data_IF_773354014370
#
_entry.id   IF_773354014370
#
_cell.length_a   1.000
_cell.length_b   1.000
_cell.length_c   1.000
_cell.angle_alpha   90.00
_cell.angle_beta   90.00
_cell.angle_gamma   90.00
#
_symmetry.space_group_name_H-M   'P 1'
#
loop_
_entity.id
_entity.type
_entity.pdbx_description
1 polymer ?
#
# COMPACT_ATOMS: atom_id res chain seq x y z
N UNK A 1 5.61 -4.08 28.50
CA UNK A 1 5.22 -3.72 27.19
C UNK A 1 6.14 -3.18 26.34
N UNK A 2 6.67 -2.69 26.97
CA UNK A 2 7.89 -2.18 26.07
C UNK A 2 9.00 -3.41 25.98
N UNK A 3 9.42 -4.01 26.95
CA UNK A 3 10.35 -5.28 26.92
C UNK A 3 9.74 -6.39 25.97
N UNK A 4 8.39 -6.98 26.16
CA UNK A 4 7.80 -7.60 24.89
C UNK A 4 7.93 -7.19 23.22
N UNK A 5 8.40 -5.49 23.24
CA UNK A 5 8.67 -5.03 21.68
C UNK A 5 10.04 -4.79 21.58
N UNK A 6 11.10 -4.66 22.09
CA UNK A 6 12.47 -5.27 22.07
C UNK A 6 12.57 -6.74 21.60
N UNK A 7 11.51 -7.47 22.55
CA UNK A 7 12.28 -9.24 22.43
C UNK A 7 12.02 -8.83 20.50
N UNK A 8 10.60 -8.73 20.34
CA UNK A 8 9.54 -8.64 19.07
C UNK A 8 10.85 -8.38 17.77
N UNK A 9 11.23 -7.25 17.94
CA UNK A 9 12.04 -6.81 16.98
C UNK A 9 13.63 -7.51 17.22
N UNK A 10 14.35 -7.34 18.03
CA UNK A 10 15.69 -8.78 18.14
C UNK A 10 15.70 -9.68 17.49
N UNK A 11 14.77 -11.01 17.77
CA UNK A 11 14.46 -11.42 17.15
C UNK A 11 15.23 -12.04 15.37
N UNK A 12 13.77 -11.16 14.50
CA UNK A 12 13.99 -11.00 13.45
C UNK A 12 15.74 -10.37 12.85
N UNK A 13 16.49 -9.58 13.74
CA UNK A 13 17.49 -8.73 13.45
C UNK A 13 18.48 -9.55 13.90
N UNK A 14 18.65 -10.94 14.46
CA UNK A 14 19.53 -11.72 15.15
C UNK A 14 19.34 -13.15 13.92
N UNK A 15 18.58 -12.85 13.69
CA UNK A 15 18.21 -13.99 12.34
C UNK A 15 18.90 -13.34 11.16
N UNK A 16 18.41 -12.15 10.46
CA UNK A 16 19.05 -11.41 9.73
C UNK A 16 21.03 -11.21 9.63
N UNK A 17 21.00 -10.81 10.82
CA UNK A 17 22.58 -11.09 10.56
C UNK A 17 23.43 -12.32 11.05
N UNK A 18 22.61 -13.20 11.64
CA UNK A 18 23.19 -14.85 11.24
C UNK A 18 23.28 -14.74 9.83
N UNK A 19 21.82 -14.70 8.97
CA UNK A 19 22.42 -15.04 7.51
C UNK A 19 23.29 -14.29 6.47
N UNK A 20 23.50 -12.93 7.15
CA UNK A 20 24.35 -12.10 6.59
C UNK A 20 26.14 -13.22 7.25
N UNK A 21 26.17 -13.25 8.55
CA UNK A 21 27.72 -14.45 8.74
C UNK A 21 27.79 -15.62 8.00
N UNK A 22 26.72 -16.45 7.63
CA UNK A 22 26.53 -17.90 7.37
C UNK A 22 26.94 -17.38 5.69
N UNK A 23 27.12 -16.52 4.73
CA UNK A 23 26.50 -16.25 3.55
C UNK A 23 27.65 -15.93 3.05
N UNK A 24 28.85 -17.40 2.30
CA UNK A 24 30.15 -16.97 2.04
C UNK A 24 29.80 -17.67 0.97
N UNK A 25 29.47 -17.25 -0.28
CA UNK A 25 30.15 -17.45 -2.01
C UNK A 25 29.81 -16.10 -2.47
N UNK A 26 31.30 -16.26 -3.33
CA UNK A 26 31.37 -15.39 -4.33
C UNK A 26 30.45 -14.05 -4.30
N UNK A 27 30.51 -13.04 -4.14
CA UNK A 27 29.97 -11.58 -3.97
C UNK A 27 29.72 -10.70 -5.60
N UNK A 28 30.81 -11.51 -6.54
CA UNK A 28 31.12 -10.50 -7.62
C UNK A 28 31.44 -11.03 -8.70
N UNK A 29 30.09 -11.85 -8.74
CA UNK A 29 29.98 -12.49 -10.15
C UNK A 29 28.78 -12.03 -10.88
N UNK A 30 29.71 -11.15 -11.73
CA UNK A 30 28.64 -10.01 -12.57
C UNK A 30 27.13 -10.78 -13.47
N UNK A 31 27.46 -11.93 -13.51
CA UNK A 31 25.41 -12.55 -14.23
C UNK A 31 24.79 -12.90 -13.21
N UNK A 32 25.04 -12.77 -11.58
CA UNK A 32 24.52 -13.26 -10.30
C UNK A 32 23.72 -11.40 -10.40
N UNK A 33 24.76 -10.33 -10.44
CA UNK A 33 24.12 -9.19 -10.05
C UNK A 33 23.88 -8.91 -11.45
N UNK A 34 23.58 -9.23 -12.55
CA UNK A 34 22.61 -8.76 -13.54
C UNK A 34 21.12 -8.85 -13.76
N UNK A 35 19.94 -8.23 -13.60
CA UNK A 35 18.79 -8.37 -13.95
C UNK A 35 18.72 -10.09 -14.55
N UNK A 36 17.43 -10.42 -14.22
CA UNK A 36 17.07 -11.70 -14.33
C UNK A 36 15.74 -11.21 -15.56
N UNK A 37 16.12 -11.63 -16.72
CA UNK A 37 15.53 -11.77 -18.15
C UNK A 37 15.59 -13.12 -18.50
N UNK A 38 14.76 -14.24 -17.95
CA UNK A 38 14.86 -15.55 -18.60
C UNK A 38 16.34 -16.12 -18.74
N UNK A 39 17.35 -15.42 -18.65
CA UNK A 39 18.82 -15.73 -18.90
C UNK A 39 19.02 -14.84 -20.26
N UNK A 40 18.70 -14.24 -20.61
CA UNK A 40 18.72 -13.45 -21.13
C UNK A 40 19.39 -11.46 -20.82
N UNK A 41 19.81 -10.46 -21.78
CA UNK A 41 19.85 -9.52 -21.36
C UNK A 41 18.86 -8.58 -21.60
N UNK A 42 19.02 -7.57 -20.37
CA UNK A 42 17.11 -7.16 -20.65
C UNK A 42 17.40 -6.36 -22.00
N UNK A 43 16.15 -6.34 -22.40
CA UNK A 43 15.53 -5.59 -23.94
C UNK A 43 15.57 -4.06 -23.55
N UNK A 44 15.20 -3.69 -22.73
CA UNK A 44 14.85 -1.83 -22.27
C UNK A 44 15.42 -2.01 -20.57
N UNK A 45 15.39 -0.55 -20.39
CA UNK A 45 15.51 -0.53 -19.10
C UNK A 45 14.67 -0.60 -18.31
N UNK A 46 14.87 -0.66 -17.18
CA UNK A 46 13.55 -1.66 -15.86
C UNK A 46 12.71 -0.45 -16.03
N UNK A 47 12.65 0.78 -15.97
CA UNK A 47 12.20 1.92 -15.76
C UNK A 47 11.29 2.75 -16.89
N UNK A 48 10.39 1.70 -17.54
CA UNK A 48 9.52 1.85 -18.41
C UNK A 48 8.22 2.71 -18.40
N UNK A 49 7.51 3.39 -18.90
CA UNK A 49 6.18 4.61 -18.50
C UNK A 49 5.46 3.00 -17.88
N UNK A 50 5.12 3.26 -16.50
CA UNK A 50 3.62 2.15 -16.38
C UNK A 50 2.47 2.79 -16.74
N UNK A 51 1.12 2.15 -16.53
CA UNK A 51 -0.39 2.15 -16.95
C UNK A 51 -0.47 3.27 -15.81
N UNK A 52 -1.40 3.97 -15.77
CA UNK A 52 -2.03 5.11 -15.56
C UNK A 52 -3.05 4.83 -14.17
N UNK A 53 -3.32 3.95 -14.80
CA UNK A 53 -4.48 2.98 -14.10
C UNK A 53 -4.15 2.74 -12.44
N UNK A 54 -2.96 1.96 -12.00
CA UNK A 54 -2.40 1.89 -11.00
C UNK A 54 -2.17 3.32 -9.83
N UNK A 55 -1.80 3.95 -10.86
CA UNK A 55 -2.05 5.36 -10.28
C UNK A 55 -3.02 6.11 -9.84
N UNK A 56 -4.26 5.88 -10.22
CA UNK A 56 -5.37 6.21 -10.15
C UNK A 56 -6.32 5.53 -9.07
N UNK A 57 -5.91 3.77 -9.18
CA UNK A 57 -6.18 3.24 -7.53
C UNK A 57 -5.70 3.57 -6.32
N UNK A 58 -3.77 3.71 -6.65
CA UNK A 58 -3.38 4.22 -5.78
C UNK A 58 -3.66 6.09 -4.95
N UNK A 59 -4.56 6.80 -5.76
CA UNK A 59 -5.48 8.53 -5.41
C UNK A 59 -6.39 7.51 -4.64
N UNK A 60 -7.18 6.33 -5.04
CA UNK A 60 -8.47 6.01 -4.80
C UNK A 60 -7.91 5.80 -3.12
N UNK A 61 -6.93 4.86 -3.03
CA UNK A 61 -6.96 4.08 -1.73
C UNK A 61 -6.41 5.46 -0.87
N UNK A 62 -5.50 6.30 -0.85
CA UNK A 62 -5.65 7.56 -0.42
C UNK A 62 -6.96 8.35 0.38
N UNK A 63 -7.51 8.54 -0.97
CA UNK A 63 -9.22 9.20 -0.09
C UNK A 63 -9.58 8.06 1.05
N UNK A 64 -9.94 6.94 0.42
CA UNK A 64 -10.07 5.97 1.53
C UNK A 64 -9.97 5.85 2.80
N UNK A 65 -8.46 5.97 2.96
CA UNK A 65 -7.56 5.61 4.19
C UNK A 65 -7.91 7.16 4.61
N UNK A 66 -7.78 8.11 4.92
CA UNK A 66 -8.74 9.78 4.78
C UNK A 66 -10.03 9.24 5.74
N UNK A 67 -11.05 8.67 4.92
CA UNK A 67 -12.23 8.28 5.15
C UNK A 67 -12.46 7.31 6.43
N UNK A 68 -11.45 6.43 6.70
CA UNK A 68 -11.74 5.82 7.80
C UNK A 68 -11.08 6.18 9.20
N UNK A 69 -10.41 7.14 8.58
CA UNK A 69 -10.22 8.11 9.85
C UNK A 69 -11.33 9.02 10.50
N UNK A 70 -12.26 9.57 9.85
CA UNK A 70 -12.93 10.40 9.67
C UNK A 70 -14.49 9.22 10.78
N UNK A 71 -14.73 7.61 10.18
CA UNK A 71 -15.14 7.03 10.24
C UNK A 71 -14.63 6.20 11.84
N UNK A 72 -13.62 6.41 12.32
CA UNK A 72 -13.37 5.97 13.28
C UNK A 72 -13.94 6.44 14.61
N UNK A 73 -13.90 7.75 14.66
CA UNK A 73 -14.23 8.01 15.90
C UNK A 73 -16.08 8.26 16.03
N UNK A 74 -16.90 8.19 15.29
CA UNK A 74 -18.14 8.47 14.82
C UNK A 74 -18.66 7.80 15.87
N UNK A 75 -18.39 6.40 16.17
CA UNK A 75 -19.90 5.82 16.77
C UNK A 75 -19.25 6.11 18.68
N UNK A 76 -18.29 7.04 18.86
CA UNK A 76 -18.54 8.12 19.93
C UNK A 76 -19.26 9.27 19.64
N UNK A 77 -19.24 9.42 18.60
CA UNK A 77 -19.69 11.44 18.60
C UNK A 77 -21.08 11.19 18.43
N UNK A 78 -21.42 10.16 17.91
CA UNK A 78 -22.95 9.91 17.22
C UNK A 78 -24.28 10.30 18.39
N UNK A 79 -23.97 10.24 19.85
CA UNK A 79 -24.99 10.66 19.95
C UNK A 79 -24.69 12.24 20.74
N UNK A 80 -23.92 12.70 20.41
CA UNK A 80 -23.39 14.52 20.85
C UNK A 80 -24.24 15.19 20.66
N UNK A 81 -24.88 15.35 19.02
CA UNK A 81 -25.16 15.77 18.28
C UNK A 81 -26.30 15.21 17.10
N UNK A 82 -27.35 16.17 16.99
CA UNK A 82 -28.04 15.34 15.51
C UNK A 82 -27.13 15.95 14.59
N UNK A 83 -26.35 17.44 14.34
CA UNK A 83 -25.76 17.82 13.53
C UNK A 83 -24.60 17.47 13.00
N UNK A 84 -24.00 16.79 13.72
CA UNK A 84 -22.64 15.98 13.74
C UNK A 84 -23.20 14.99 12.97
N UNK A 85 -24.14 14.11 13.20
CA UNK A 85 -24.83 12.62 12.77
C UNK A 85 -24.85 12.99 11.34
N UNK A 86 -25.45 14.02 11.08
CA UNK A 86 -25.85 14.32 9.56
C UNK A 86 -24.53 14.87 8.70
N UNK A 87 -23.51 15.57 9.73
CA UNK A 87 -22.94 16.07 8.85
C UNK A 87 -21.99 14.84 8.21
N UNK A 88 -21.86 13.66 8.72
CA UNK A 88 -20.96 12.53 8.45
C UNK A 88 -21.46 11.58 7.60
N UNK A 89 -22.92 11.54 7.95
CA UNK A 89 -23.77 11.07 6.28
C UNK A 89 -23.52 11.62 5.63
N UNK A 90 -23.27 13.04 4.93
CA UNK A 90 -23.57 13.61 4.14
C UNK A 90 -22.04 13.37 3.47
N UNK A 91 -20.68 13.49 3.97
CA UNK A 91 -19.64 13.12 3.81
C UNK A 91 -19.49 11.84 3.12
N UNK A 92 -20.06 10.86 3.80
CA UNK A 92 -19.74 9.42 3.53
C UNK A 92 -21.03 9.35 2.16
N UNK A 93 -22.03 9.83 2.33
CA UNK A 93 -22.54 9.97 0.63
C UNK A 93 -21.90 10.35 0.02
N UNK A 94 -21.41 11.35 -0.58
CA UNK A 94 -20.55 12.33 -1.44
C UNK A 94 -19.38 11.62 -1.66
N UNK A 95 -18.85 10.83 -0.90
CA UNK A 95 -17.85 9.70 -0.80
C UNK A 95 -17.99 8.25 -2.20
N UNK A 96 -19.03 7.85 -1.31
CA UNK A 96 -20.09 6.77 -2.51
C UNK A 96 -19.92 7.27 -3.32
N UNK A 97 -20.86 8.44 -3.80
CA UNK A 97 -21.70 8.61 -4.92
C UNK A 97 -20.07 8.96 -5.88
N UNK A 98 -19.22 9.68 -5.62
CA UNK A 98 -17.67 9.72 -6.25
C UNK A 98 -16.62 8.48 -6.84
N UNK A 99 -17.11 7.84 -5.92
CA UNK A 99 -16.68 6.07 -6.21
C UNK A 99 -17.38 5.41 -7.42
N UNK A 100 -18.79 5.77 -7.32
CA UNK A 100 -19.77 4.87 -8.05
C UNK A 100 -19.48 5.35 -9.70
N UNK A 101 -18.81 6.68 -9.69
CA UNK A 101 -18.73 7.77 -10.95
C UNK A 101 -17.39 6.90 -11.37
N UNK A 102 -16.26 7.06 -10.48
CA UNK A 102 -15.34 6.64 -11.19
C UNK A 102 -15.39 5.38 -11.79
N UNK A 103 -16.45 4.30 -10.87
CA UNK A 103 -16.04 3.03 -11.52
C UNK A 103 -17.09 2.86 -12.77
N UNK A 104 -17.70 4.30 -13.14
CA UNK A 104 -18.97 4.09 -14.32
C UNK A 104 -17.61 4.37 -15.41
N UNK A 105 -16.93 5.39 -15.12
CA UNK A 105 -15.68 6.01 -16.54
C UNK A 105 -15.04 4.53 -16.67
N UNK A 106 -15.14 3.40 -15.69
CA UNK A 106 -14.33 2.44 -15.94
C UNK A 106 -12.50 2.63 -15.54
N UNK A 107 -12.52 3.80 -14.88
CA UNK A 107 -10.93 4.14 -14.29
C UNK A 107 -10.25 2.81 -12.93
N UNK A 108 -11.45 2.30 -13.01
CA UNK A 108 -11.02 0.82 -12.05
C UNK A 108 -11.06 -0.80 -12.62
N UNK A 109 -11.66 -0.59 -13.53
CA UNK A 109 -11.35 -1.66 -14.83
C UNK A 109 -10.34 -1.68 -15.02
N UNK A 110 -9.90 -3.13 -14.77
CA UNK A 110 -8.63 -3.81 -14.79
C UNK A 110 -8.84 -4.33 -16.66
N UNK A 111 -7.62 -4.37 -16.86
CA UNK A 111 -7.19 -4.86 -18.71
C UNK A 111 -7.98 -6.23 -18.60
N UNK A 112 -8.80 -6.28 -19.59
CA UNK A 112 -9.30 -7.27 -20.27
C UNK A 112 -8.00 -8.10 -20.70
#
# INVERSE_FOLDING_TARGET
MLIIISILISIPFLIMVLFFLIHFKNIMNKEKLSPFECGFDPFSFSRVPFSLKFFFIGIVFLIFDVEIIIILPFPIIMNYSYYLFMSFMIINLIIMLGLVMEWKLGMIDWLK
#
